data_IF_796918280526
#
_entry.id   IF_796918280526
#
_cell.length_a   1.000
_cell.length_b   1.000
_cell.length_c   1.000
_cell.angle_alpha   90.00
_cell.angle_beta   90.00
_cell.angle_gamma   90.00
#
_symmetry.space_group_name_H-M   'P 1'
#
loop_
_entity.id
_entity.type
_entity.pdbx_description
1 polymer ?
#
# COMPACT_ATOMS: atom_id res chain seq x y z
N UNK A 1 27.88 -4.72 -14.32
CA UNK A 1 27.33 -5.49 -15.43
C UNK A 1 26.38 -4.95 -15.94
N UNK A 2 25.72 -4.78 -17.10
CA UNK A 2 24.67 -4.10 -18.15
C UNK A 2 23.67 -5.08 -17.54
N UNK A 3 22.62 -3.88 -16.81
CA UNK A 3 21.21 -5.02 -16.69
C UNK A 3 20.42 -4.60 -17.83
N UNK A 4 20.51 -5.96 -18.66
CA UNK A 4 20.04 -5.79 -19.63
C UNK A 4 18.76 -5.49 -19.30
N UNK A 5 18.27 -4.78 -20.37
CA UNK A 5 16.48 -4.00 -20.42
C UNK A 5 15.92 -5.05 -20.67
N UNK A 6 15.37 -6.28 -19.69
CA UNK A 6 14.72 -6.98 -19.74
C UNK A 6 13.18 -6.58 -19.64
N UNK A 7 12.82 -6.46 -20.89
CA UNK A 7 11.33 -6.28 -20.87
C UNK A 7 10.02 -6.90 -20.36
N UNK A 8 8.89 -6.50 -19.58
CA UNK A 8 8.43 -7.44 -19.02
C UNK A 8 7.87 -8.45 -19.74
N UNK A 9 7.66 -9.65 -19.34
CA UNK A 9 7.14 -10.52 -20.43
C UNK A 9 6.06 -11.14 -19.16
N UNK A 10 4.17 -10.97 -19.42
CA UNK A 10 3.29 -11.69 -18.88
C UNK A 10 3.31 -12.80 -18.80
N UNK A 11 3.78 -14.00 -19.77
CA UNK A 11 4.19 -15.05 -19.63
C UNK A 11 5.04 -15.91 -19.12
N UNK A 12 6.17 -14.93 -18.94
CA UNK A 12 7.66 -15.10 -18.45
C UNK A 12 7.00 -15.38 -17.06
N UNK A 13 6.46 -14.59 -16.64
CA UNK A 13 6.54 -14.10 -15.12
C UNK A 13 4.98 -15.28 -14.60
N UNK A 14 4.10 -15.76 -15.61
CA UNK A 14 3.41 -17.04 -15.78
C UNK A 14 4.00 -18.38 -15.04
N UNK A 15 4.90 -18.46 -16.46
CA UNK A 15 6.00 -19.31 -16.31
C UNK A 15 6.44 -20.04 -14.92
N UNK A 16 7.67 -18.50 -15.00
CA UNK A 16 8.16 -18.66 -13.38
C UNK A 16 7.09 -19.11 -12.11
N UNK A 17 6.40 -18.53 -11.87
CA UNK A 17 5.09 -18.90 -11.20
C UNK A 17 4.97 -20.25 -11.34
N UNK A 18 4.41 -21.01 -12.04
CA UNK A 18 4.35 -22.11 -12.15
C UNK A 18 5.11 -23.34 -11.87
N UNK A 19 6.84 -23.06 -11.68
CA UNK A 19 7.52 -23.24 -11.27
C UNK A 19 7.81 -24.19 -9.75
N UNK A 20 7.22 -23.09 -9.04
CA UNK A 20 7.10 -22.70 -7.85
C UNK A 20 6.00 -23.84 -7.06
N UNK A 21 4.94 -24.50 -7.79
CA UNK A 21 3.44 -25.31 -7.79
C UNK A 21 3.45 -26.52 -8.53
N UNK A 22 2.98 -27.66 -7.93
CA UNK A 22 2.31 -28.46 -8.69
C UNK A 22 0.96 -28.93 -9.21
N UNK A 23 0.28 -27.53 -9.32
CA UNK A 23 -0.90 -27.29 -10.08
C UNK A 23 -0.41 -26.25 -11.32
N UNK A 24 -1.11 -26.59 -12.41
CA UNK A 24 -0.88 -26.30 -14.06
C UNK A 24 -1.73 -25.23 -14.32
N UNK A 25 -1.59 -24.25 -14.92
CA UNK A 25 -2.43 -23.38 -15.39
C UNK A 25 -3.52 -23.69 -16.21
N UNK A 26 -3.40 -24.41 -17.17
CA UNK A 26 -4.75 -25.34 -17.37
C UNK A 26 -5.88 -25.82 -16.02
N UNK A 27 -5.18 -26.33 -14.57
CA UNK A 27 -6.28 -26.96 -13.92
C UNK A 27 -6.93 -25.56 -12.91
N UNK A 28 -5.99 -24.87 -12.98
CA UNK A 28 -6.51 -23.06 -12.46
C UNK A 28 -7.35 -22.53 -13.72
N UNK A 29 -7.05 -22.42 -14.91
CA UNK A 29 -8.01 -21.74 -15.95
C UNK A 29 -9.33 -22.66 -15.65
N UNK A 30 -9.07 -23.95 -16.25
CA UNK A 30 -10.14 -25.32 -15.69
C UNK A 30 -11.35 -24.97 -14.87
N UNK A 31 -10.56 -24.54 -13.61
CA UNK A 31 -11.15 -24.05 -12.23
C UNK A 31 -12.27 -22.82 -12.39
N UNK A 32 -11.45 -21.75 -12.59
CA UNK A 32 -12.39 -20.60 -13.05
C UNK A 32 -13.55 -20.47 -13.81
N UNK A 33 -13.04 -21.12 -15.36
CA UNK A 33 -14.45 -21.60 -16.17
C UNK A 33 -15.43 -22.51 -15.65
N UNK A 34 -15.25 -23.39 -14.57
CA UNK A 34 -16.39 -24.38 -14.02
C UNK A 34 -17.04 -23.17 -12.94
N UNK A 35 -16.18 -22.34 -12.26
CA UNK A 35 -17.26 -21.82 -11.12
C UNK A 35 -17.48 -20.21 -11.47
N UNK A 36 -16.96 -19.72 -12.60
CA UNK A 36 -17.16 -17.99 -12.51
C UNK A 36 -17.73 -18.13 -13.95
N UNK A 37 -18.00 -18.97 -15.39
CA UNK A 37 -18.16 -19.04 -16.49
C UNK A 37 -17.45 -17.66 -17.30
N UNK A 38 -16.58 -17.34 -18.28
CA UNK A 38 -16.68 -16.71 -19.82
C UNK A 38 -15.32 -16.81 -19.74
N UNK A 39 -14.71 -15.65 -20.08
CA UNK A 39 -13.21 -15.82 -20.49
C UNK A 39 -12.41 -15.43 -19.26
N UNK A 40 -11.23 -16.38 -19.43
CA UNK A 40 -10.00 -15.49 -18.53
C UNK A 40 -9.38 -14.87 -19.57
N UNK A 41 -8.62 -13.55 -18.79
CA UNK A 41 -7.67 -12.96 -19.50
C UNK A 41 -7.12 -12.27 -17.93
N UNK A 42 -5.78 -12.62 -18.33
CA UNK A 42 -4.27 -12.79 -17.02
C UNK A 42 -4.28 -11.13 -16.94
N UNK A 43 -4.15 -10.81 -15.45
CA UNK A 43 -3.78 -9.07 -15.35
C UNK A 43 -2.59 -8.99 -15.90
N UNK A 44 -2.26 -7.57 -16.74
CA UNK A 44 -1.67 -7.60 -17.58
C UNK A 44 -0.33 -7.42 -16.45
N UNK A 45 -0.41 -7.38 -15.48
CA UNK A 45 1.06 -7.27 -13.99
C UNK A 45 0.64 -8.09 -13.29
N UNK A 46 1.52 -9.18 -13.65
CA UNK A 46 1.31 -10.57 -12.23
C UNK A 46 1.96 -10.23 -11.11
N UNK A 47 1.89 -10.49 -9.92
CA UNK A 47 2.29 -10.53 -8.81
C UNK A 47 3.40 -11.67 -8.37
N UNK A 48 4.14 -11.65 -7.68
CA UNK A 48 5.44 -12.73 -7.61
C UNK A 48 4.56 -13.66 -6.85
N UNK A 49 3.84 -13.47 -6.05
CA UNK A 49 3.29 -14.36 -4.89
C UNK A 49 1.53 -15.08 -5.76
N UNK A 50 1.19 -14.98 -6.43
CA UNK A 50 0.00 -15.20 -7.27
C UNK A 50 -0.02 -15.11 -9.05
N UNK A 51 -0.90 -16.22 -9.01
CA UNK A 51 -1.01 -16.45 -10.84
C UNK A 51 -2.56 -15.60 -10.70
N UNK A 52 -2.51 -14.07 -11.16
CA UNK A 52 -3.96 -13.34 -11.23
C UNK A 52 -4.38 -13.47 -12.88
N UNK A 53 -5.86 -13.67 -12.69
CA UNK A 53 -7.29 -13.69 -13.82
C UNK A 53 -8.03 -13.07 -14.11
N UNK A 54 -8.53 -12.11 -14.43
CA UNK A 54 -10.25 -11.55 -14.60
C UNK A 54 -10.98 -12.69 -15.35
N UNK A 55 -12.42 -12.96 -14.43
CA UNK A 55 -13.33 -13.82 -14.59
C UNK A 55 -14.61 -13.29 -14.64
N UNK A 56 -15.67 -14.44 -15.37
CA UNK A 56 -16.84 -14.34 -15.26
C UNK A 56 -17.58 -13.34 -16.49
N UNK A 57 -18.77 -13.46 -17.28
CA UNK A 57 -19.19 -13.07 -18.46
C UNK A 57 -18.84 -11.75 -18.78
N UNK A 58 -18.72 -10.83 -17.74
CA UNK A 58 -18.36 -9.35 -18.40
C UNK A 58 -16.81 -8.84 -17.44
N UNK A 59 -15.77 -10.25 -16.91
CA UNK A 59 -14.75 -9.25 -16.49
C UNK A 59 -14.96 -9.35 -14.43
N UNK A 60 -15.85 -9.63 -13.97
CA UNK A 60 -16.40 -9.07 -12.73
C UNK A 60 -15.86 -9.47 -11.82
N UNK A 61 -14.97 -10.71 -12.13
CA UNK A 61 -14.15 -11.00 -11.08
C UNK A 61 -12.71 -11.01 -11.04
N UNK A 62 -12.18 -10.97 -10.02
CA UNK A 62 -10.86 -11.47 -9.85
C UNK A 62 -10.28 -12.51 -9.60
N UNK A 63 -9.68 -13.40 -10.02
CA UNK A 63 -9.85 -14.90 -9.51
C UNK A 63 -7.83 -14.59 -9.14
N UNK A 64 -7.29 -15.31 -7.94
CA UNK A 64 -5.88 -15.25 -7.45
C UNK A 64 -5.65 -16.68 -7.42
N UNK A 65 -4.86 -17.44 -7.82
CA UNK A 65 -3.95 -18.58 -7.11
C UNK A 65 -3.01 -18.62 -6.49
N UNK A 66 -3.03 -19.04 -5.26
CA UNK A 66 -1.77 -18.18 -4.49
C UNK A 66 -1.26 -19.26 -3.86
N UNK A 67 -0.01 -19.32 -3.69
CA UNK A 67 1.29 -20.05 -3.14
C UNK A 67 0.51 -20.46 -1.73
N UNK A 68 0.38 -21.70 -1.52
CA UNK A 68 0.13 -21.94 0.32
C UNK A 68 1.09 -21.07 1.56
N UNK A 69 1.84 -20.94 1.61
CA UNK A 69 2.56 -20.18 2.43
C UNK A 69 2.31 -18.46 2.18
N UNK A 70 1.92 -17.97 1.21
CA UNK A 70 1.35 -16.45 0.91
C UNK A 70 -0.35 -16.40 0.84
N UNK A 71 -0.90 -17.35 1.39
CA UNK A 71 -2.32 -17.50 1.30
C UNK A 71 -2.73 -15.95 2.02
N UNK A 72 -3.99 -15.58 1.73
CA UNK A 72 -4.68 -14.46 2.62
C UNK A 72 -5.02 -14.55 3.63
N UNK A 73 -5.39 -13.93 4.44
CA UNK A 73 -5.56 -14.00 5.85
C UNK A 73 -7.37 -13.33 5.65
N UNK A 74 -8.36 -14.57 5.61
CA UNK A 74 -9.55 -14.32 5.65
C UNK A 74 -10.36 -13.32 6.21
N UNK A 75 -9.39 -13.19 7.77
CA UNK A 75 -10.22 -12.65 8.61
C UNK A 75 -9.75 -10.87 8.17
N UNK A 76 -8.65 -11.08 7.67
CA UNK A 76 -8.23 -8.90 7.18
C UNK A 76 -9.16 -8.54 6.00
N UNK A 77 -9.05 -9.61 4.62
CA UNK A 77 -9.62 -9.41 3.98
C UNK A 77 -11.05 -9.24 3.92
N UNK A 78 -12.21 -9.50 4.43
CA UNK A 78 -13.29 -9.75 5.49
C UNK A 78 -13.32 -8.23 5.97
N UNK A 79 -12.74 -7.83 6.92
CA UNK A 79 -12.64 -6.45 7.78
C UNK A 79 -12.24 -5.61 6.81
N UNK A 80 -11.81 -5.38 6.11
CA UNK A 80 -11.57 -4.65 4.99
C UNK A 80 -12.75 -4.26 4.50
N UNK A 81 -13.50 -5.31 3.55
CA UNK A 81 -14.61 -4.99 3.21
C UNK A 81 -15.78 -4.79 4.32
N UNK A 82 -15.85 -4.94 5.37
CA UNK A 82 -16.49 -4.46 6.58
C UNK A 82 -16.32 -3.13 6.69
N UNK A 83 -14.82 -2.01 6.81
CA UNK A 83 -14.49 -1.25 7.44
C UNK A 83 -14.78 -0.07 5.87
N UNK A 84 -14.43 -0.45 4.71
CA UNK A 84 -14.20 0.22 3.50
C UNK A 84 -15.61 0.03 2.79
N UNK A 85 -16.15 -0.54 2.70
CA UNK A 85 -17.78 -1.31 1.97
C UNK A 85 -16.74 -1.11 1.07
N UNK A 86 -17.36 -0.59 -0.59
CA UNK A 86 -17.29 -0.90 -1.86
C UNK A 86 -16.05 -0.24 -2.28
N UNK A 87 -15.19 0.01 -1.41
CA UNK A 87 -13.85 0.27 -1.77
C UNK A 87 -13.05 -0.79 -1.68
N UNK A 88 -13.35 -1.90 -0.57
CA UNK A 88 -12.45 -2.97 -0.95
C UNK A 88 -13.31 -4.08 -1.65
N UNK A 89 -12.14 -5.02 -2.41
CA UNK A 89 -12.82 -5.91 -3.41
C UNK A 89 -13.97 -7.45 -1.70
N UNK A 90 -14.85 -8.10 -2.25
CA UNK A 90 -15.21 -8.52 -1.35
C UNK A 90 -14.83 -9.86 -1.72
N UNK A 91 -14.09 -10.70 -0.93
CA UNK A 91 -12.82 -11.81 -1.17
C UNK A 91 -13.75 -13.03 -0.52
N UNK A 92 -13.75 -14.55 -1.65
CA UNK A 92 -13.89 -15.83 -1.24
C UNK A 92 -13.01 -16.62 -1.80
N UNK A 93 -12.72 -17.32 0.05
CA UNK A 93 -11.81 -19.14 -0.72
C UNK A 93 -12.67 -19.95 -1.49
N UNK A 94 -12.01 -20.61 -2.29
CA UNK A 94 -12.69 -21.87 -3.25
C UNK A 94 -11.82 -23.01 -3.16
N UNK A 95 -11.08 -23.07 -1.99
CA UNK A 95 -10.67 -24.07 -1.95
C UNK A 95 -8.84 -24.45 -2.54
N UNK A 96 -8.22 -25.23 -2.96
CA UNK A 96 -6.81 -25.59 -3.04
C UNK A 96 -6.67 -26.09 -4.46
N UNK A 97 -5.58 -26.12 -5.22
CA UNK A 97 -5.24 -27.03 -6.13
C UNK A 97 -3.79 -28.05 -6.29
N UNK A 98 -3.51 -28.44 -6.79
CA UNK A 98 -2.22 -29.39 -6.26
C UNK A 98 -1.99 -30.03 -5.20
N UNK A 99 -0.34 -30.46 -4.84
CA UNK A 99 -0.15 -31.44 -3.71
C UNK A 99 1.37 -30.66 -3.27
N UNK A 100 1.69 -30.72 -2.24
CA UNK A 100 3.21 -30.50 -1.69
C UNK A 100 3.88 -31.82 -1.80
N UNK A 101 4.89 -31.09 -3.17
CA UNK A 101 6.15 -31.95 -3.24
C UNK A 101 7.16 -31.83 -3.31
N UNK A 102 8.26 -32.00 -2.89
CA UNK A 102 9.24 -31.20 -2.56
C UNK A 102 9.54 -29.96 -2.38
N UNK A 103 9.75 -28.77 -2.94
CA UNK A 103 9.87 -27.75 -2.38
C UNK A 103 8.42 -27.02 -3.13
N UNK A 104 7.79 -27.78 -3.79
CA UNK A 104 6.49 -27.06 -4.70
C UNK A 104 5.24 -27.37 -3.45
N UNK A 105 4.96 -26.63 -3.80
CA UNK A 105 3.30 -26.10 -2.75
C UNK A 105 2.54 -25.72 -3.75
N UNK A 106 0.92 -26.48 -3.07
CA UNK A 106 -0.43 -26.08 -3.79
C UNK A 106 -0.73 -24.71 -4.10
N UNK A 107 -1.52 -24.58 -4.54
CA UNK A 107 -2.09 -23.17 -4.83
C UNK A 107 -3.53 -22.77 -3.52
N UNK A 108 -3.95 -21.83 -3.17
CA UNK A 108 -5.10 -21.65 -2.41
C UNK A 108 -5.74 -20.48 -3.44
N UNK A 109 -6.87 -20.68 -3.64
CA UNK A 109 -7.93 -20.24 -4.75
C UNK A 109 -8.88 -18.98 -4.21
N UNK A 110 -8.68 -17.72 -4.63
CA UNK A 110 -9.42 -16.96 -4.07
C UNK A 110 -10.59 -16.36 -5.27
N UNK A 111 -11.36 -15.92 -4.87
CA UNK A 111 -12.34 -14.95 -5.91
C UNK A 111 -12.72 -14.07 -5.25
N UNK A 112 -12.60 -12.73 -6.06
CA UNK A 112 -12.78 -11.62 -5.34
C UNK A 112 -13.67 -10.94 -6.10
N UNK A 113 -14.00 -9.96 -6.16
CA UNK A 113 -15.33 -9.27 -6.45
C UNK A 113 -14.39 -7.83 -7.51
N UNK A 114 -14.43 -7.71 -8.65
CA UNK A 114 -13.43 -6.57 -9.33
C UNK A 114 -14.01 -5.18 -9.06
N UNK A 115 -12.97 -4.36 -8.98
CA UNK A 115 -12.85 -2.65 -8.49
C UNK A 115 -12.86 -2.61 -9.79
N UNK A 116 -14.48 -1.60 -10.34
CA UNK A 116 -13.75 -1.11 -11.99
C UNK A 116 -13.46 -0.08 -11.90
N UNK A 117 -12.13 0.13 -12.16
CA UNK A 117 -11.72 1.55 -12.65
C UNK A 117 -10.51 0.74 -13.50
N UNK A 118 -9.12 1.78 -13.39
CA UNK A 118 -7.91 1.73 -13.75
C UNK A 118 -6.91 1.95 -12.34
N UNK A 119 -5.81 1.80 -12.45
CA UNK A 119 -4.95 1.58 -11.06
C UNK A 119 -4.41 3.47 -11.22
N UNK A 120 -3.78 3.90 -10.25
CA UNK A 120 -3.54 5.50 -10.19
C UNK A 120 -2.18 5.57 -11.29
N UNK A 121 -1.75 4.84 -11.11
CA UNK A 121 -0.68 4.24 -12.03
C UNK A 121 -0.87 4.43 -13.08
N UNK A 122 -1.42 3.58 -14.02
CA UNK A 122 -2.22 3.78 -15.16
C UNK A 122 -2.56 4.72 -15.77
N UNK A 123 -3.67 5.66 -14.65
CA UNK A 123 -4.00 7.07 -14.77
C UNK A 123 -3.17 7.94 -15.35
N UNK A 124 -2.09 8.24 -14.41
CA UNK A 124 -0.52 9.09 -14.46
C UNK A 124 0.07 9.02 -15.72
N UNK A 125 0.37 7.87 -16.43
CA UNK A 125 0.55 7.39 -17.45
C UNK A 125 -0.18 7.45 -18.63
N UNK A 126 -1.40 7.39 -18.74
CA UNK A 126 -2.24 7.68 -19.92
C UNK A 126 -2.06 9.23 -20.11
N UNK A 127 -2.34 9.94 -18.59
CA UNK A 127 -2.72 11.09 -19.23
C UNK A 127 -1.24 12.37 -19.19
N UNK A 128 0.00 11.51 -18.57
CA UNK A 128 1.07 12.49 -18.28
C UNK A 128 1.68 12.76 -19.89
N UNK A 129 1.59 12.35 -20.51
CA UNK A 129 1.86 12.40 -22.10
C UNK A 129 1.62 13.67 -22.58
N UNK A 130 -0.06 13.96 -22.50
CA UNK A 130 -0.49 14.49 -23.25
C UNK A 130 -1.02 15.96 -22.24
N UNK A 131 -0.87 15.92 -21.11
CA UNK A 131 -1.24 16.81 -19.66
C UNK A 131 -0.18 17.27 -19.07
N UNK A 132 -0.16 18.17 -18.95
CA UNK A 132 1.04 18.99 -18.12
C UNK A 132 0.47 18.49 -16.39
N UNK A 133 1.25 17.75 -16.24
CA UNK A 133 1.21 17.68 -14.02
C UNK A 133 0.57 19.02 -13.33
N UNK A 134 1.29 20.13 -13.78
CA UNK A 134 0.83 21.18 -13.13
C UNK A 134 -0.51 21.78 -13.57
N UNK A 135 -1.15 21.64 -14.34
CA UNK A 135 -2.08 22.49 -15.46
C UNK A 135 -3.28 22.41 -14.48
N UNK A 136 -4.21 23.04 -14.56
CA UNK A 136 -5.17 22.84 -13.99
C UNK A 136 -6.43 22.21 -14.14
N UNK A 137 -5.97 20.87 -15.31
CA UNK A 137 -6.98 20.19 -15.60
C UNK A 137 -6.38 18.90 -14.36
N UNK A 138 -5.57 18.91 -14.62
CA UNK A 138 -3.98 17.48 -13.22
C UNK A 138 -4.65 18.14 -12.04
N UNK A 139 -4.94 19.11 -12.05
CA UNK A 139 -5.04 19.99 -10.09
C UNK A 139 -6.01 19.66 -9.53
N UNK A 140 -7.46 19.38 -10.77
CA UNK A 140 -8.66 19.47 -10.75
C UNK A 140 -8.56 18.02 -10.49
N UNK A 141 -8.20 17.17 -10.96
CA UNK A 141 -8.38 15.31 -10.64
C UNK A 141 -7.53 15.07 -9.24
N UNK A 142 -6.43 15.95 -9.31
CA UNK A 142 -5.83 15.50 -7.85
C UNK A 142 -6.59 15.50 -6.52
N UNK A 143 -7.15 16.93 -6.66
CA UNK A 143 -8.34 17.57 -5.46
C UNK A 143 -9.25 16.10 -5.81
N UNK A 144 -9.86 16.21 -6.60
CA UNK A 144 -10.69 14.90 -6.27
C UNK A 144 -10.27 13.90 -5.96
N UNK A 145 -8.96 13.13 -6.10
CA UNK A 145 -8.69 12.17 -5.60
C UNK A 145 -8.50 12.37 -4.23
N UNK A 146 -7.58 13.59 -3.52
CA UNK A 146 -7.34 14.16 -2.54
C UNK A 146 -8.35 13.85 -1.42
N UNK A 147 -9.39 14.50 -1.90
CA UNK A 147 -11.39 14.33 -1.44
C UNK A 147 -11.42 13.38 -1.03
N UNK A 148 -11.59 12.10 -1.96
CA UNK A 148 -12.04 10.68 -1.37
C UNK A 148 -10.67 10.42 -0.79
N UNK A 149 -9.56 10.25 -0.69
CA UNK A 149 -8.81 9.66 -0.03
C UNK A 149 -8.83 10.05 1.27
N UNK A 150 -8.41 11.15 1.87
CA UNK A 150 -9.63 11.84 3.15
C UNK A 150 -10.84 10.98 3.59
N UNK A 151 -11.58 11.55 2.75
CA UNK A 151 -12.81 10.07 3.42
C UNK A 151 -12.44 8.94 4.07
N UNK A 152 -12.05 8.05 2.74
CA UNK A 152 -11.51 6.86 3.16
C UNK A 152 -10.01 6.98 4.18
N UNK A 153 -9.48 7.13 4.73
CA UNK A 153 -8.80 7.49 5.51
C UNK A 153 -9.58 7.60 7.21
N UNK A 154 -10.84 8.66 6.86
CA UNK A 154 -11.62 8.62 8.01
C UNK A 154 -12.87 7.33 7.69
N UNK A 155 -13.02 6.69 7.56
CA UNK A 155 -13.46 5.01 6.97
C UNK A 155 -12.27 4.28 8.14
N UNK A 156 -11.58 4.45 8.34
CA UNK A 156 -10.36 3.81 8.91
C UNK A 156 -10.63 4.23 10.14
N UNK A 157 -10.38 5.78 10.52
CA UNK A 157 -11.08 6.33 11.67
C UNK A 157 -11.62 5.78 12.15
N UNK A 158 -13.12 5.56 11.60
CA UNK A 158 -14.35 5.50 12.55
C UNK A 158 -14.86 3.85 12.42
N UNK A 159 -13.76 3.36 12.22
CA UNK A 159 -13.84 1.76 12.44
C UNK A 159 -12.67 1.58 13.20
N UNK A 160 -12.61 1.36 14.21
CA UNK A 160 -11.21 1.07 15.20
C UNK A 160 -11.74 -0.38 15.48
N UNK A 161 -10.43 -0.68 16.01
CA UNK A 161 -10.66 -2.29 16.13
C UNK A 161 -10.35 -2.55 17.01
N UNK A 162 -11.06 -3.27 17.79
CA UNK A 162 -10.75 -4.02 19.49
C UNK A 162 -9.56 -4.93 19.40
N UNK A 163 -8.43 -4.45 20.34
CA UNK A 163 -7.64 -5.66 20.35
C UNK A 163 -6.89 -5.93 21.91
N UNK A 164 -6.56 -6.92 21.98
CA UNK A 164 -5.95 -7.08 23.47
C UNK A 164 -4.91 -6.35 23.84
N UNK A 165 -4.73 -6.31 25.47
CA UNK A 165 -3.36 -5.79 25.65
C UNK A 165 -2.07 -6.52 25.27
N UNK A 166 -2.17 -7.56 24.97
CA UNK A 166 -0.96 -8.73 24.59
C UNK A 166 -0.55 -8.22 23.58
N UNK A 167 -1.52 -7.94 22.63
CA UNK A 167 -1.36 -7.68 21.02
C UNK A 167 -0.54 -6.27 21.04
N UNK A 168 -1.41 -5.13 22.33
CA UNK A 168 -0.86 -3.90 21.88
C UNK A 168 0.49 -3.98 22.17
N UNK A 169 0.59 -4.02 23.48
CA UNK A 169 2.08 -4.57 24.59
C UNK A 169 2.98 -4.84 23.50
N UNK A 170 3.36 -6.17 22.87
CA UNK A 170 3.71 -6.92 21.79
C UNK A 170 4.11 -5.81 20.12
N UNK A 171 2.92 -4.69 19.70
CA UNK A 171 3.14 -4.14 18.80
C UNK A 171 3.98 -3.25 18.79
N UNK A 172 3.85 -2.46 20.20
CA UNK A 172 4.80 -1.61 21.10
C UNK A 172 5.90 -1.64 20.91
N UNK A 173 6.18 -2.86 21.39
CA UNK A 173 7.69 -3.36 21.56
C UNK A 173 8.24 -3.36 20.77
N UNK A 174 7.98 -3.92 19.60
CA UNK A 174 7.85 -4.53 18.60
C UNK A 174 8.54 -3.25 17.62
N UNK A 175 8.01 -2.12 17.48
CA UNK A 175 7.82 -1.26 17.06
C UNK A 175 8.65 0.31 17.38
N UNK A 176 9.06 0.16 18.80
CA UNK A 176 10.36 0.31 20.16
C UNK A 176 11.44 -0.04 19.16
N UNK A 177 11.35 -1.64 19.08
CA UNK A 177 13.18 -2.41 18.91
C UNK A 177 13.26 -1.69 17.29
N UNK A 178 12.05 -1.62 16.36
CA UNK A 178 12.88 -1.07 15.18
C UNK A 178 13.13 0.03 15.15
N UNK A 179 12.30 1.28 16.32
CA UNK A 179 13.24 2.63 15.63
C UNK A 179 14.35 2.60 16.61
N UNK A 180 15.08 1.57 17.69
CA UNK A 180 15.96 1.80 18.32
C UNK A 180 17.31 1.08 17.03
N UNK A 181 16.51 0.12 16.37
CA UNK A 181 17.12 -0.62 15.12
C UNK A 181 17.57 0.66 14.42
N UNK A 182 16.90 1.27 13.94
CA UNK A 182 16.95 2.38 13.05
C UNK A 182 18.11 3.68 13.81
N UNK A 183 18.02 3.93 14.68
CA UNK A 183 18.92 5.09 16.14
C UNK A 183 19.90 4.32 15.83
N UNK A 184 20.24 2.79 15.74
CA UNK A 184 22.16 2.53 15.57
C UNK A 184 22.61 2.58 14.12
N UNK A 185 21.48 2.10 13.04
CA UNK A 185 21.79 1.80 11.74
C UNK A 185 21.62 2.91 10.83
N UNK A 186 20.87 4.11 10.87
CA UNK A 186 21.08 4.95 10.21
C UNK A 186 21.64 6.01 10.39
N UNK A 187 21.88 6.81 8.82
CA UNK A 187 23.09 8.15 8.95
C UNK A 187 22.64 9.12 10.59
N UNK A 188 23.33 9.78 10.85
CA UNK A 188 23.18 10.71 12.22
C UNK A 188 22.28 11.95 12.01
N UNK A 189 22.33 12.54 10.72
CA UNK A 189 20.91 13.19 10.35
C UNK A 189 19.96 12.82 10.09
N UNK A 190 19.24 11.79 10.43
CA UNK A 190 17.98 11.05 10.84
C UNK A 190 17.79 10.71 12.52
N UNK A 191 18.61 10.91 13.00
CA UNK A 191 18.79 10.64 14.67
C UNK A 191 17.70 11.48 15.23
N UNK A 192 17.67 12.80 15.09
CA UNK A 192 16.41 13.48 15.73
C UNK A 192 14.73 12.72 15.64
N UNK A 193 14.98 12.72 14.38
CA UNK A 193 13.25 12.22 14.24
C UNK A 193 12.77 10.97 14.36
N UNK A 194 14.08 10.08 14.58
CA UNK A 194 13.93 8.69 15.08
C UNK A 194 14.15 8.93 16.99
N UNK A 195 14.50 9.64 17.37
CA UNK A 195 14.52 9.99 18.64
C UNK A 195 13.41 10.54 19.18
N UNK A 196 12.43 11.46 18.21
CA UNK A 196 11.02 12.08 18.40
C UNK A 196 10.13 10.96 18.48
N UNK A 197 10.12 10.42 17.29
CA UNK A 197 9.34 9.04 17.22
C UNK A 197 9.01 8.07 18.16
N UNK A 198 10.41 7.86 18.97
CA UNK A 198 10.58 7.07 20.05
C UNK A 198 9.91 7.60 21.74
N UNK A 199 10.36 9.05 21.18
CA UNK A 199 9.59 9.51 22.58
C UNK A 199 7.79 9.89 22.65
N UNK A 200 7.62 10.01 21.35
CA UNK A 200 6.17 10.21 21.13
C UNK A 200 5.63 8.89 20.92
N UNK A 201 6.40 7.48 20.92
CA UNK A 201 5.54 6.64 20.54
C UNK A 201 4.45 5.76 21.71
N UNK A 202 4.37 6.47 22.98
CA UNK A 202 2.89 6.20 23.69
C UNK A 202 2.64 6.82 23.86
N UNK A 203 2.13 8.53 23.23
CA UNK A 203 1.16 8.99 22.04
C UNK A 203 0.45 8.51 21.24
N UNK A 204 1.53 8.12 20.27
CA UNK A 204 1.01 6.85 18.71
C UNK A 204 0.03 6.47 19.27
N UNK A 205 0.82 5.28 20.12
CA UNK A 205 -0.13 4.10 20.65
C UNK A 205 -1.43 4.50 21.59
N UNK A 206 -1.69 5.68 21.99
CA UNK A 206 -2.63 6.54 22.08
C UNK A 206 -4.05 6.64 21.05
N UNK A 207 -3.77 6.69 20.09
CA UNK A 207 -4.41 6.81 18.99
C UNK A 207 -5.27 5.37 19.00
N UNK A 208 -6.49 5.20 18.21
CA UNK A 208 -6.96 4.33 17.84
C UNK A 208 -6.53 3.12 16.58
N UNK A 209 -6.54 2.06 17.24
CA UNK A 209 -5.76 0.76 16.19
C UNK A 209 -7.13 0.59 15.83
N UNK A 210 -6.62 0.34 14.27
CA UNK A 210 -7.59 0.50 12.86
C UNK A 210 -6.84 -0.45 11.93
N UNK A 211 -7.21 -1.00 10.87
CA UNK A 211 -6.83 -1.72 9.66
C UNK A 211 -6.15 -0.55 9.09
N UNK A 212 -4.87 -0.53 8.47
CA UNK A 212 -4.25 -0.62 8.12
C UNK A 212 -3.85 -0.52 6.30
N UNK A 213 -3.72 -0.48 5.36
CA UNK A 213 -3.08 -1.05 4.39
C UNK A 213 -2.17 -2.00 4.31
N UNK A 214 -1.20 -0.66 4.69
CA UNK A 214 0.67 -0.71 4.62
C UNK A 214 0.81 -0.78 3.50
N UNK A 215 0.54 -1.29 2.18
CA UNK A 215 0.98 -1.24 0.74
C UNK A 215 0.15 -0.15 -0.31
N UNK A 216 -0.20 0.98 0.81
CA UNK A 216 -0.94 2.16 0.09
C UNK A 216 0.14 2.66 -1.11
N UNK A 217 -0.27 2.67 -2.43
CA UNK A 217 0.39 2.93 -3.23
C UNK A 217 -0.67 3.44 -4.86
N UNK A 218 0.19 3.70 -5.43
CA UNK A 218 -0.28 4.47 -6.77
C UNK A 218 -0.67 3.05 -7.22
N UNK A 219 -0.41 1.65 -7.51
CA UNK A 219 -0.73 0.54 -7.86
C UNK A 219 -1.75 -0.04 -7.36
N UNK A 220 -2.07 0.05 -5.84
CA UNK A 220 -3.34 -0.41 -5.41
C UNK A 220 -4.57 0.59 -5.14
N UNK A 221 -4.65 1.70 -5.41
CA UNK A 221 -4.79 2.71 -5.61
C UNK A 221 -6.10 2.64 -7.04
N UNK A 222 -7.14 2.43 -7.47
CA UNK A 222 -8.00 2.08 -8.24
C UNK A 222 -8.95 3.35 -8.17
N UNK A 223 -9.10 4.10 -9.79
CA UNK A 223 -9.78 5.65 -10.07
C UNK A 223 -10.32 5.33 -10.76
N UNK A 224 -11.38 6.04 -11.51
CA UNK A 224 -11.82 6.47 -12.36
C UNK A 224 -11.84 7.25 -13.27
N UNK A 225 -11.49 6.74 -14.60
CA UNK A 225 -10.48 7.11 -15.85
C UNK A 225 -10.51 8.31 -16.34
N UNK A 226 -11.88 9.57 -16.00
CA UNK A 226 -12.46 10.32 -16.21
C UNK A 226 -12.15 11.64 -15.27
N UNK A 227 -12.43 10.88 -14.29
CA UNK A 227 -12.67 12.21 -13.00
C UNK A 227 -11.64 11.89 -12.22
N UNK A 228 -10.77 10.72 -12.12
CA UNK A 228 -9.98 10.64 -11.07
C UNK A 228 -10.27 10.39 -9.57
N UNK A 229 -11.63 9.91 -9.54
CA UNK A 229 -12.05 9.60 -7.95
C UNK A 229 -12.09 8.47 -7.73
N UNK A 230 -11.51 8.69 -6.35
CA UNK A 230 -11.37 6.74 -5.42
C UNK A 230 -12.55 5.61 -6.10
N UNK A 231 -12.10 4.72 -6.98
CA UNK A 231 -13.20 3.67 -6.95
C UNK A 231 -12.63 2.58 -6.09
N UNK A 232 -11.84 2.58 -5.91
CA UNK A 232 -11.40 1.19 -4.31
C UNK A 232 -9.94 1.22 -4.10
N UNK A 233 -9.57 0.11 -3.67
CA UNK A 233 -8.19 -0.01 -3.18
C UNK A 233 -7.94 -1.52 -3.05
N UNK A 234 -7.28 -2.16 -3.77
CA UNK A 234 -6.90 -3.59 -3.91
C UNK A 234 -5.57 -4.06 -2.81
N UNK A 235 -5.66 -5.31 -2.98
CA UNK A 235 -4.26 -5.72 -2.18
C UNK A 235 -3.90 -5.71 -1.07
N UNK A 236 -4.82 -6.18 -0.06
CA UNK A 236 -5.32 -6.11 1.52
C UNK A 236 -4.36 -7.05 2.11
N UNK A 237 -3.38 -8.06 1.23
CA UNK A 237 -2.50 -8.41 2.02
C UNK A 237 -1.39 -8.64 3.08
N UNK A 238 -1.05 -7.67 2.98
CA UNK A 238 -0.17 -6.46 3.68
C UNK A 238 -0.84 -6.26 4.71
N UNK A 239 -1.91 -6.14 5.57
CA UNK A 239 -2.60 -5.23 6.34
C UNK A 239 -2.98 -5.60 7.75
N UNK A 240 -1.94 -4.69 8.75
CA UNK A 240 -1.74 -4.78 9.75
C UNK A 240 -3.04 -3.99 10.77
N UNK A 241 -3.39 -4.49 11.91
CA UNK A 241 -3.94 -3.97 12.98
C UNK A 241 -3.05 -2.39 13.78
N UNK A 242 -2.32 -1.04 13.47
CA UNK A 242 -2.17 -0.68 14.11
C UNK A 242 -2.52 0.75 14.69
N UNK A 243 -1.80 1.46 15.23
CA UNK A 243 -2.10 2.83 15.65
C UNK A 243 -2.69 3.63 14.34
N UNK A 244 -3.53 4.32 14.40
CA UNK A 244 -4.12 5.27 12.76
C UNK A 244 -3.15 6.32 12.78
N UNK A 245 -2.46 6.23 11.54
CA UNK A 245 -1.76 7.68 10.76
C UNK A 245 -0.47 6.91 10.45
N UNK A 246 0.02 5.92 10.71
CA UNK A 246 0.96 5.31 10.41
C UNK A 246 1.42 4.81 9.13
N UNK A 247 0.55 4.97 8.67
CA UNK A 247 0.26 4.73 6.61
C UNK A 247 0.21 5.99 6.16
N UNK A 248 0.11 7.05 6.84
CA UNK A 248 -0.69 8.39 6.14
C UNK A 248 0.69 9.06 5.29
N UNK A 249 2.01 8.91 5.22
CA UNK A 249 3.07 8.84 4.69
C UNK A 249 2.68 8.60 3.04
N UNK A 250 1.90 7.63 3.05
CA UNK A 250 1.50 7.21 1.30
C UNK A 250 1.00 8.32 0.81
N UNK A 251 0.18 9.32 1.85
CA UNK A 251 -0.41 10.63 1.26
C UNK A 251 0.66 11.69 0.53
N UNK A 252 1.84 11.48 0.30
CA UNK A 252 2.86 12.09 -0.18
C UNK A 252 3.01 12.23 -1.86
N UNK A 253 2.48 10.58 -1.58
CA UNK A 253 2.40 10.36 -3.01
C UNK A 253 1.53 11.01 -4.19
N UNK A 254 0.67 11.26 -3.48
CA UNK A 254 -0.73 11.97 -4.24
C UNK A 254 -0.55 13.10 -4.75
N UNK A 255 0.28 13.86 -3.64
CA UNK A 255 0.82 15.62 -4.09
C UNK A 255 1.96 15.82 -4.28
N UNK A 256 3.14 14.75 -4.85
CA UNK A 256 3.87 15.35 -5.11
C UNK A 256 4.32 14.29 -5.90
N UNK A 257 5.58 14.50 -7.04
CA UNK A 257 5.92 13.39 -7.54
C UNK A 257 7.24 13.02 -7.06
N UNK A 258 8.18 12.04 -7.30
CA UNK A 258 9.04 11.60 -7.30
C UNK A 258 10.18 11.00 -8.66
N UNK A 259 11.27 11.65 -8.50
CA UNK A 259 11.91 11.61 -9.68
C UNK A 259 13.08 10.78 -9.52
N UNK A 260 13.82 9.67 -10.39
CA UNK A 260 14.70 8.61 -10.49
C UNK A 260 16.25 9.28 -10.05
N UNK A 261 16.28 10.69 -10.39
CA UNK A 261 17.75 11.61 -10.47
C UNK A 261 17.64 12.38 -8.89
N UNK A 262 16.46 13.29 -9.02
CA UNK A 262 16.42 14.56 -8.07
C UNK A 262 15.46 14.13 -6.97
N UNK A 263 14.78 12.96 -6.37
CA UNK A 263 14.07 12.47 -5.57
C UNK A 263 12.97 13.56 -5.64
N UNK A 264 11.96 13.89 -4.51
CA UNK A 264 11.22 14.45 -4.05
C UNK A 264 10.40 15.36 -5.22
N UNK A 265 9.32 16.08 -5.59
CA UNK A 265 9.31 17.18 -5.91
C UNK A 265 7.83 17.24 -5.99
N UNK A 266 7.58 18.46 -4.92
CA UNK A 266 5.69 19.08 -5.02
C UNK A 266 5.62 19.36 -6.29
N UNK A 267 4.18 19.42 -6.06
CA UNK A 267 3.39 19.67 -7.32
C UNK A 267 2.78 21.27 -6.77
N UNK A 268 2.67 22.45 -7.68
CA UNK A 268 2.66 23.59 -7.43
C UNK A 268 1.45 23.68 -6.48
N UNK A 269 0.57 23.15 -6.42
CA UNK A 269 -0.83 22.93 -5.70
C UNK A 269 -0.49 22.07 -4.28
N UNK A 270 0.59 21.58 -4.00
CA UNK A 270 0.94 20.96 -2.73
C UNK A 270 0.10 21.29 -1.49
N UNK A 271 0.61 22.53 -1.08
CA UNK A 271 -0.30 23.91 0.42
C UNK A 271 -1.61 23.37 -0.25
N UNK A 272 -2.49 23.26 -0.95
CA UNK A 272 -3.70 23.71 -0.89
C UNK A 272 -4.49 22.15 -1.04
N UNK A 273 -3.26 21.45 -1.31
CA UNK A 273 -3.87 19.44 -1.21
C UNK A 273 -3.73 19.14 0.26
N UNK A 274 -2.86 19.49 0.72
CA UNK A 274 -2.44 19.26 2.54
C UNK A 274 -3.96 19.90 3.05
N UNK A 275 -3.73 21.16 2.92
CA UNK A 275 -4.92 22.06 3.50
C UNK A 275 -6.46 20.97 3.09
N UNK A 276 -6.31 20.73 1.81
CA UNK A 276 -7.57 20.13 1.59
C UNK A 276 -8.23 18.62 1.84
N UNK A 277 -7.12 18.09 1.88
CA UNK A 277 -6.95 16.71 3.01
C UNK A 277 -7.23 16.60 4.34
N UNK A 278 -6.39 17.78 5.25
CA UNK A 278 -6.88 17.93 6.84
C UNK A 278 -8.12 18.45 7.20
N UNK A 279 -8.90 19.56 6.03
CA UNK A 279 -9.89 20.11 6.32
C UNK A 279 -10.99 19.11 6.03
N UNK A 280 -10.95 18.01 5.05
CA UNK A 280 -11.87 17.09 4.66
C UNK A 280 -11.57 15.73 5.62
N UNK A 281 -10.59 15.40 6.27
CA UNK A 281 -10.52 14.57 6.81
C UNK A 281 -11.06 14.62 8.68
N UNK A 282 -10.31 16.11 8.77
CA UNK A 282 -11.21 16.57 10.04
C UNK A 282 -12.85 16.85 10.28
N UNK A 283 -12.94 16.95 8.77
CA UNK A 283 -14.92 17.36 8.65
C UNK A 283 -15.50 16.17 8.83
N UNK A 284 -14.70 15.06 8.45
CA UNK A 284 -15.92 13.72 8.09
C UNK A 284 -15.30 12.72 9.48
N UNK A 285 -14.53 13.43 10.40
CA UNK A 285 -13.86 13.21 12.13
C UNK A 285 -14.99 13.83 12.74
N UNK A 286 -15.63 14.54 12.47
CA UNK A 286 -16.45 15.08 13.28
C UNK A 286 -15.74 16.15 13.98
N UNK A 287 -14.49 16.51 13.72
CA UNK A 287 -13.45 17.87 14.80
C UNK A 287 -12.82 16.98 15.42
N UNK A 288 -11.80 16.63 15.37
CA UNK A 288 -10.56 16.16 16.30
C UNK A 288 -9.59 17.27 16.67
N UNK A 289 -9.74 17.16 17.93
CA UNK A 289 -8.65 17.77 19.50
C UNK A 289 -7.38 18.53 18.13
N UNK A 290 -6.88 19.29 18.36
CA UNK A 290 -5.39 19.69 18.01
C UNK A 290 -4.09 19.16 18.68
N UNK A 291 -4.61 17.86 19.62
CA UNK A 291 -3.35 17.22 20.38
C UNK A 291 -3.53 15.85 19.28
N UNK A 292 -4.99 15.69 19.06
CA UNK A 292 -5.05 14.37 18.35
C UNK A 292 -4.41 14.49 16.70
N UNK A 293 -4.42 15.16 16.37
CA UNK A 293 -4.11 15.75 14.79
C UNK A 293 -2.56 15.91 15.12
N UNK A 294 -2.16 16.54 16.06
CA UNK A 294 -0.36 16.33 16.62
C UNK A 294 0.09 15.05 16.80
N UNK A 295 -0.86 14.02 17.45
CA UNK A 295 -0.30 12.61 17.38
C UNK A 295 -0.42 11.91 16.19
N UNK A 296 -1.67 12.09 15.18
CA UNK A 296 -1.43 11.64 14.29
C UNK A 296 -0.64 11.95 13.00
N UNK A 297 0.30 13.34 12.96
CA UNK A 297 1.28 13.52 12.36
C UNK A 297 2.42 12.91 12.68
N UNK A 298 2.61 12.68 13.81
CA UNK A 298 3.59 12.32 14.60
C UNK A 298 3.62 10.62 14.22
N UNK A 299 2.42 10.18 14.01
CA UNK A 299 2.21 8.78 13.83
C UNK A 299 2.96 8.67 12.00
N UNK A 300 2.35 9.70 11.44
CA UNK A 300 2.81 9.61 10.09
C UNK A 300 4.31 9.83 9.83
N UNK A 301 5.16 10.21 10.67
CA UNK A 301 6.16 10.36 10.90
C UNK A 301 7.21 9.13 10.68
N UNK A 302 6.73 8.18 12.26
CA UNK A 302 7.13 7.15 12.48
C UNK A 302 7.09 5.76 11.16
N UNK A 303 5.50 6.16 10.99
CA UNK A 303 5.16 5.22 10.00
C UNK A 303 6.21 5.25 9.01
N UNK A 304 6.71 6.75 8.26
CA UNK A 304 7.67 6.67 7.40
C UNK A 304 8.81 6.17 7.77
N UNK A 305 9.46 6.10 8.61
CA UNK A 305 10.33 5.33 9.86
C UNK A 305 10.66 3.89 9.49
N UNK A 306 9.64 3.59 9.78
CA UNK A 306 9.13 2.00 9.76
C UNK A 306 8.81 1.36 8.75
N UNK A 307 8.67 2.28 7.32
CA UNK A 307 8.47 1.65 6.35
C UNK A 307 9.73 2.27 5.40
N UNK A 308 10.15 3.02 5.21
CA UNK A 308 11.11 3.32 4.43
C UNK A 308 12.76 3.49 5.10
N UNK A 309 13.10 3.28 6.77
CA UNK A 309 13.83 2.71 6.82
C UNK A 309 14.31 1.23 6.97
N UNK A 310 13.41 0.48 6.44
CA UNK A 310 13.64 -1.25 6.35
C UNK A 310 13.76 -1.69 4.67
N UNK A 311 14.79 -3.07 4.99
CA UNK A 311 14.40 -3.05 3.54
C UNK A 311 13.26 -4.00 2.94
N UNK A 312 12.51 -4.35 2.13
CA UNK A 312 11.17 -4.76 1.68
C UNK A 312 10.75 -5.71 2.42
N UNK A 313 9.57 -5.84 3.32
CA UNK A 313 8.53 -6.59 4.36
C UNK A 313 7.42 -7.69 3.40
N UNK A 314 7.67 -7.66 2.00
CA UNK A 314 7.02 -8.40 0.99
C UNK A 314 6.96 -10.20 1.52
N UNK A 315 6.04 -10.68 2.12
CA UNK A 315 6.30 -11.68 2.85
C UNK A 315 6.89 -13.10 2.11
N UNK A 316 7.15 -12.94 0.45
CA UNK A 316 8.15 -13.70 0.04
C UNK A 316 9.99 -12.84 0.10
N UNK A 317 10.25 -12.16 0.94
CA UNK A 317 11.38 -11.17 0.95
C UNK A 317 11.84 -11.90 2.19
N UNK A 318 13.32 -11.94 2.52
CA UNK A 318 14.30 -11.70 3.69
C UNK A 318 13.47 -10.87 4.54
N UNK A 319 14.06 -11.51 6.01
CA UNK A 319 13.46 -10.74 7.26
C UNK A 319 13.99 -9.23 7.35
N UNK A 320 12.78 -8.07 7.36
CA UNK A 320 12.97 -7.08 7.22
C UNK A 320 14.64 -6.39 7.93
N UNK A 321 15.46 -5.68 7.43
CA UNK A 321 16.76 -4.94 7.92
C UNK A 321 16.83 -4.04 8.13
N UNK A 322 17.27 -2.99 8.85
CA UNK A 322 17.85 -1.66 8.70
C UNK A 322 18.42 -1.23 7.68
N UNK A 323 17.83 -0.95 6.42
CA UNK A 323 18.80 -0.13 4.96
C UNK A 323 20.08 0.56 5.72
N UNK A 324 20.69 0.76 4.23
CA UNK A 324 22.17 1.09 4.87
C UNK A 324 22.25 2.03 3.68
N UNK A 325 23.61 3.31 3.71
CA UNK A 325 23.98 4.08 2.83
C UNK A 325 24.28 3.23 1.63
N UNK A 326 23.88 2.38 0.68
CA UNK A 326 24.60 2.10 -0.12
C UNK A 326 23.25 2.02 -1.29
N UNK A 327 23.74 0.65 -2.50
CA UNK A 327 22.96 0.75 -3.35
C UNK A 327 21.89 -0.30 -3.07
N UNK A 328 21.48 -0.57 -2.39
CA UNK A 328 20.57 -1.41 -2.09
C UNK A 328 19.20 -0.45 -0.97
N UNK A 329 20.13 0.19 -0.31
CA UNK A 329 19.13 1.40 0.69
C UNK A 329 18.99 2.40 -0.48
N UNK A 330 19.62 3.30 -1.45
CA UNK A 330 19.53 4.25 -2.13
C UNK A 330 18.09 4.67 -2.06
N UNK A 331 17.20 4.25 -2.70
CA UNK A 331 16.18 4.41 -2.99
C UNK A 331 14.68 4.91 -2.10
N UNK A 332 14.94 4.01 -0.87
CA UNK A 332 14.06 4.08 0.39
C UNK A 332 15.20 5.42 1.45
N UNK A 333 16.96 5.83 1.22
CA UNK A 333 17.14 6.60 1.64
C UNK A 333 17.08 7.63 0.91
N UNK A 334 16.75 7.63 -0.28
CA UNK A 334 16.26 8.45 -0.81
C UNK A 334 14.75 9.63 -0.52
N UNK A 335 13.98 8.61 -0.29
CA UNK A 335 12.53 8.81 0.60
C UNK A 335 12.89 9.04 1.72
N UNK A 336 13.41 9.06 2.66
CA UNK A 336 13.80 9.94 4.07
C UNK A 336 14.23 10.71 4.02
N UNK A 337 15.12 11.68 3.08
CA UNK A 337 16.11 12.45 3.01
C UNK A 337 14.93 13.65 2.02
N UNK A 338 14.21 12.90 1.26
CA UNK A 338 13.13 13.82 0.79
C UNK A 338 12.39 14.81 1.50
N UNK A 339 11.58 13.59 2.24
CA UNK A 339 10.19 13.63 2.96
C UNK A 339 10.32 14.21 5.04
N UNK A 340 12.02 13.63 5.09
CA UNK A 340 12.26 14.55 6.63
C UNK A 340 13.48 15.68 6.63
N UNK A 341 14.25 15.17 5.88
CA UNK A 341 15.21 16.67 5.65
C UNK A 341 14.72 18.02 4.61
N UNK A 342 15.27 17.67 3.12
CA UNK A 342 14.94 18.75 2.23
C UNK A 342 14.04 19.77 2.02
N UNK A 343 14.45 20.54 2.83
CA UNK A 343 13.22 21.76 3.19
C UNK A 343 12.31 22.39 1.57
N UNK A 344 12.36 21.51 1.06
CA UNK A 344 11.67 21.78 -0.53
C UNK A 344 10.46 21.36 -0.60
N UNK A 345 10.89 19.81 0.42
CA UNK A 345 10.29 18.90 0.28
C UNK A 345 9.09 17.84 0.97
N UNK A 346 10.09 17.91 2.53
CA UNK A 346 9.97 17.77 3.81
C UNK A 346 8.78 17.92 4.23
N UNK A 347 7.93 17.03 5.28
CA UNK A 347 6.33 17.36 5.61
C UNK A 347 6.56 18.76 6.25
N UNK A 348 4.85 19.63 6.09
CA UNK A 348 5.01 21.16 6.78
C UNK A 348 4.77 20.61 7.96
N UNK A 349 5.09 19.61 8.95
CA UNK A 349 4.63 19.03 9.78
C UNK A 349 5.74 19.15 10.90
N UNK A 350 7.18 19.65 10.10
CA UNK A 350 8.17 19.30 10.60
C UNK A 350 8.70 21.00 11.09
N UNK A 351 8.29 21.91 11.28
CA UNK A 351 8.21 23.29 11.38
C UNK A 351 8.62 23.60 12.47
#
# INVERSE_FOLDING_TARGET
MATSDLEYSVDQEIADFFEKTTATRTACDNFAKQHLGGNLVPVAVQGVCSHTVYAGPNAEFVVQFRLASLRLNMETANLARSIYGHFAPCVKFLGQLGEVIGCKEPLYIYVMSRVKGISYLDFILAYNAQVSENSPKFSSWRRNLVTDIAKFFALSWKGPQSVDQTYRDNLYHRYKEELDSLLASLPGRFQPFIQESLNLLPTIFSLPMVLLHKDFGVCNIIVNETSCNLVGVIDWAEAEIAPFGLNLFSHQRLISKVHLKTGWMRFDDYVALEDLFWSTFTKETEGLSSDTIRAIKAARIAGLLLSRGFTSRLANMPEPVPIRDDESGAYNMRDLDGLLLNPATRFTDLE
#
